data_IF_734570627188
#
_entry.id   IF_734570627188
#
_cell.length_a   1.000
_cell.length_b   1.000
_cell.length_c   1.000
_cell.angle_alpha   90.00
_cell.angle_beta   90.00
_cell.angle_gamma   90.00
#
_symmetry.space_group_name_H-M   'P 1'
#
loop_
_entity.id
_entity.type
_entity.pdbx_description
1 polymer ?
#
# COMPACT_ATOMS: atom_id res chain seq x y z
N UNK A 1 2.79 3.64 9.52
CA UNK A 1 1.81 2.85 9.65
C UNK A 1 0.45 3.65 9.93
N UNK A 2 -0.15 1.83 9.55
CA UNK A 2 -1.48 2.05 8.86
C UNK A 2 -2.63 2.10 10.06
N UNK A 3 -3.28 3.37 9.38
CA UNK A 3 -4.39 3.90 10.57
C UNK A 3 -5.51 2.38 10.53
N UNK A 4 -5.92 1.77 9.65
CA UNK A 4 -7.01 0.71 9.72
C UNK A 4 -6.87 -0.30 10.66
N UNK A 5 -5.24 -0.43 11.13
CA UNK A 5 -5.16 -1.43 12.03
C UNK A 5 -5.20 -1.07 13.14
N UNK A 6 -5.35 -0.04 13.71
CA UNK A 6 -5.30 0.76 15.02
C UNK A 6 -6.82 1.31 15.84
N UNK A 7 -7.37 1.73 14.35
CA UNK A 7 -8.91 2.10 14.30
C UNK A 7 -9.88 1.54 14.55
N UNK A 8 -10.33 1.33 16.00
CA UNK A 8 -11.42 0.41 16.48
C UNK A 8 -12.81 0.81 16.10
N UNK A 9 -13.15 2.18 15.52
CA UNK A 9 -14.15 2.40 14.82
C UNK A 9 -14.50 2.14 13.12
N UNK A 10 -13.77 1.05 12.87
CA UNK A 10 -13.40 0.72 11.69
C UNK A 10 -14.81 -0.44 11.05
N UNK A 11 -15.88 -0.31 10.12
CA UNK A 11 -16.24 -1.43 10.22
C UNK A 11 -15.85 -2.26 10.03
N UNK A 12 -16.44 -3.96 10.18
CA UNK A 12 -15.61 -5.21 10.14
C UNK A 12 -15.35 -5.54 8.35
N UNK A 13 -15.94 -4.82 7.55
CA UNK A 13 -16.08 -5.09 6.02
C UNK A 13 -14.53 -4.22 5.74
N UNK A 14 -14.14 -2.90 5.81
CA UNK A 14 -13.70 -2.02 5.98
C UNK A 14 -12.48 -2.42 6.31
N UNK A 15 -12.23 -3.01 7.22
CA UNK A 15 -11.38 -3.38 8.61
C UNK A 15 -10.60 -4.87 7.67
N UNK A 16 -11.63 -5.37 7.30
CA UNK A 16 -11.50 -7.08 6.43
C UNK A 16 -10.49 -6.52 4.90
N UNK A 17 -10.92 -5.54 4.45
CA UNK A 17 -10.42 -4.97 3.32
C UNK A 17 -8.74 -4.27 3.84
N UNK A 18 -9.25 -3.59 4.78
CA UNK A 18 -7.32 -3.52 5.00
C UNK A 18 -6.59 -4.66 5.43
N UNK A 19 -6.91 -5.46 6.04
CA UNK A 19 -6.34 -6.91 6.62
C UNK A 19 -5.71 -7.31 5.18
N UNK A 20 -6.87 -7.26 4.20
CA UNK A 20 -6.40 -8.39 2.77
C UNK A 20 -5.19 -7.24 1.85
N UNK A 21 -5.10 -5.98 2.11
CA UNK A 21 -4.42 -5.22 1.64
C UNK A 21 -2.62 -5.28 2.27
N UNK A 22 -2.56 -5.54 3.35
CA UNK A 22 -1.82 -5.61 4.35
C UNK A 22 -1.39 -7.13 3.99
N UNK A 23 -1.75 -8.59 4.21
CA UNK A 23 -1.23 -9.47 3.99
C UNK A 23 -1.17 -10.01 2.62
N UNK A 24 -1.63 -8.94 1.14
CA UNK A 24 -1.06 -9.44 0.11
C UNK A 24 -0.64 -8.35 -1.04
N UNK A 25 0.31 -7.77 0.05
CA UNK A 25 1.19 -6.47 -0.68
C UNK A 25 1.82 -6.98 -2.12
N UNK A 26 1.98 -8.43 -2.36
CA UNK A 26 3.32 -8.65 -3.86
C UNK A 26 1.46 -8.67 -4.97
N UNK A 27 0.97 -8.30 -4.76
CA UNK A 27 -0.75 -8.65 -5.26
C UNK A 27 -1.00 -7.79 -6.22
N UNK A 28 -1.54 -7.57 -7.88
CA UNK A 28 -2.74 -6.87 -7.99
C UNK A 28 -3.67 -6.72 -7.59
N UNK A 29 -4.17 -5.61 -6.33
CA UNK A 29 -5.54 -5.54 -5.57
C UNK A 29 -6.09 -4.86 -6.28
N UNK A 30 -7.57 -4.67 -6.60
CA UNK A 30 -8.61 -3.86 -7.16
C UNK A 30 -9.89 -3.77 -6.43
N UNK A 31 -10.32 -2.63 -6.00
CA UNK A 31 -11.82 -2.17 -5.96
C UNK A 31 -12.74 -3.32 -6.12
N UNK A 32 -12.91 -3.88 -7.15
CA UNK A 32 -14.00 -5.05 -7.59
C UNK A 32 -13.50 -6.00 -6.86
N UNK A 33 -12.69 -6.24 -7.05
CA UNK A 33 -12.10 -7.90 -5.59
C UNK A 33 -12.45 -7.76 -4.65
N UNK A 34 -12.25 -6.51 -3.88
CA UNK A 34 -12.45 -6.57 -2.52
C UNK A 34 -14.04 -6.21 -2.74
N UNK A 35 -14.67 -5.89 -3.54
CA UNK A 35 -15.94 -5.20 -2.95
C UNK A 35 -16.86 -6.54 -3.50
N UNK A 36 -16.29 -7.80 -4.16
CA UNK A 36 -16.80 -8.91 -4.26
C UNK A 36 -16.65 -9.80 -2.85
N UNK A 37 -15.28 -9.41 -2.55
CA UNK A 37 -15.17 -10.30 -1.36
C UNK A 37 -15.89 -10.08 0.16
N UNK A 38 -16.46 -8.54 0.12
CA UNK A 38 -17.45 -8.25 1.54
C UNK A 38 -18.90 -8.02 0.62
N UNK A 39 -19.15 -8.76 -0.51
CA UNK A 39 -20.19 -8.51 -0.63
C UNK A 39 -21.00 -7.13 -1.05
N UNK A 40 -20.01 -5.97 -1.42
CA UNK A 40 -20.35 -4.65 -1.81
C UNK A 40 -20.31 -4.46 -2.94
N UNK A 41 -21.49 -3.56 -3.89
CA UNK A 41 -21.11 -2.89 -5.07
C UNK A 41 -19.80 -1.98 -4.73
N UNK A 42 -19.31 -1.77 -5.69
CA UNK A 42 -18.10 -1.18 -6.13
C UNK A 42 -18.20 0.15 -5.50
N UNK A 43 -19.04 1.30 -5.80
CA UNK A 43 -19.03 2.59 -5.40
C UNK A 43 -19.31 2.58 -4.33
N UNK A 44 -20.57 1.40 -3.71
CA UNK A 44 -20.38 1.23 -1.78
C UNK A 44 -19.65 1.41 -1.48
N UNK A 45 -18.64 0.52 -1.60
CA UNK A 45 -17.38 0.01 -0.99
C UNK A 45 -16.61 1.11 -0.70
N UNK A 46 -16.25 1.94 -2.41
CA UNK A 46 -15.23 2.81 -2.51
C UNK A 46 -15.25 4.44 -1.73
N UNK A 47 -16.93 4.42 -1.48
CA UNK A 47 -17.38 5.70 -0.55
C UNK A 47 -17.33 5.21 0.92
N UNK A 48 -17.40 4.06 1.18
CA UNK A 48 -17.08 3.98 2.51
C UNK A 48 -15.93 3.58 2.96
N UNK A 49 -15.22 2.61 2.52
CA UNK A 49 -14.08 2.94 3.10
C UNK A 49 -13.21 4.10 2.67
N UNK A 50 -13.33 5.33 1.85
CA UNK A 50 -12.73 6.53 2.10
C UNK A 50 -13.63 7.38 3.27
N UNK A 51 -15.05 7.10 3.64
CA UNK A 51 -15.59 7.57 5.01
C UNK A 51 -14.53 7.52 6.02
N UNK A 52 -14.08 6.15 6.26
CA UNK A 52 -13.91 5.65 7.56
C UNK A 52 -12.43 5.99 7.40
N UNK A 53 -11.69 5.71 6.36
CA UNK A 53 -10.12 5.49 6.42
C UNK A 53 -9.48 6.87 6.06
N UNK A 54 -10.37 7.95 5.52
CA UNK A 54 -10.13 9.49 4.77
C UNK A 54 -9.06 9.11 3.68
N UNK A 55 -8.99 8.24 2.71
CA UNK A 55 -8.57 7.71 1.85
C UNK A 55 -9.27 6.58 0.97
N UNK A 56 -8.50 6.71 -0.52
CA UNK A 56 -9.21 6.02 -1.71
C UNK A 56 -8.75 4.85 -0.93
N UNK A 57 -9.62 3.51 -1.69
CA UNK A 57 -8.50 2.49 -1.53
C UNK A 57 -7.49 2.22 -2.18
N UNK A 58 -7.37 2.67 -3.35
CA UNK A 58 -6.16 3.09 -4.35
C UNK A 58 -4.88 3.72 -3.59
N UNK A 59 -4.94 4.71 -2.69
CA UNK A 59 -4.49 5.23 -2.00
C UNK A 59 -3.73 4.51 -1.22
N UNK A 60 -4.58 3.70 -0.65
CA UNK A 60 -4.51 3.07 0.42
C UNK A 60 -3.61 1.82 0.26
N UNK A 61 -3.68 1.47 -0.70
CA UNK A 61 -2.70 0.32 -1.22
C UNK A 61 -1.34 0.95 -1.38
N UNK A 62 -1.39 2.27 -2.47
CA UNK A 62 -0.39 2.51 -3.04
C UNK A 62 0.40 2.89 -1.36
N UNK A 63 -0.20 3.58 -0.11
CA UNK A 63 0.85 4.11 1.03
C UNK A 63 1.14 2.48 1.51
N UNK A 64 0.60 1.13 1.17
CA UNK A 64 1.04 0.09 2.06
C UNK A 64 2.11 -0.41 1.53
N UNK A 65 2.11 -0.23 0.23
CA UNK A 65 2.92 -0.67 -0.33
C UNK A 65 4.50 -0.11 -0.30
N UNK A 66 4.23 1.56 -0.41
CA UNK A 66 5.48 2.16 -0.10
C UNK A 66 6.39 1.82 1.36
N UNK A 67 5.27 2.03 2.48
CA UNK A 67 5.62 1.48 3.49
C UNK A 67 6.53 0.16 3.55
N UNK A 68 6.18 -0.41 2.86
CA UNK A 68 6.93 -2.30 2.77
C UNK A 68 8.13 -1.80 2.00
N UNK A 69 8.38 -1.13 0.86
CA UNK A 69 9.19 -0.74 0.33
C UNK A 69 10.59 0.03 0.97
N UNK A 70 9.69 1.20 1.98
CA UNK A 70 10.30 1.83 2.89
C UNK A 70 11.70 0.49 4.22
N UNK A 71 10.47 -0.58 4.60
CA UNK A 71 11.32 -1.27 5.47
C UNK A 71 12.61 -2.56 4.31
N UNK A 72 12.02 -2.32 3.32
CA UNK A 72 12.94 -3.40 2.26
C UNK A 72 13.70 -2.70 1.75
N UNK A 73 14.30 -1.29 1.49
CA UNK A 73 15.07 -0.64 1.29
C UNK A 73 16.50 -0.65 2.41
N UNK A 74 15.59 -0.37 3.77
CA UNK A 74 16.65 -0.09 4.48
C UNK A 74 16.80 -0.96 5.41
N UNK A 75 16.41 -2.62 5.30
CA UNK A 75 16.62 -3.98 5.74
C UNK A 75 17.53 -4.38 4.77
N UNK A 76 17.56 -4.57 3.50
CA UNK A 76 17.76 -6.14 2.61
C UNK A 76 18.39 -5.26 1.36
N UNK A 77 19.48 -6.00 1.29
CA UNK A 77 19.97 -5.81 -0.61
C UNK A 77 19.04 -5.71 -1.49
N UNK A 78 18.22 -5.97 -2.03
CA UNK A 78 17.12 -6.34 -2.86
C UNK A 78 17.51 -5.05 -3.84
N UNK A 79 17.52 -4.91 -5.09
CA UNK A 79 17.31 -4.00 -6.05
C UNK A 79 16.16 -3.22 -6.00
N UNK A 80 16.11 -2.04 -6.55
CA UNK A 80 14.98 -1.47 -6.21
C UNK A 80 14.41 -1.47 -7.57
N UNK A 81 14.83 -2.43 -8.57
CA UNK A 81 14.01 -3.10 -9.36
C UNK A 81 13.37 -4.40 -8.63
N UNK A 82 13.91 -5.16 -7.96
CA UNK A 82 13.05 -6.33 -7.15
C UNK A 82 12.29 -5.90 -6.30
N UNK A 83 12.37 -4.70 -5.78
CA UNK A 83 11.07 -4.33 -4.87
C UNK A 83 10.10 -3.60 -5.51
N UNK A 84 10.37 -3.22 -6.41
CA UNK A 84 9.38 -2.89 -7.44
C UNK A 84 8.76 -3.51 -8.11
N UNK A 85 8.86 -4.61 -8.56
CA UNK A 85 8.25 -5.89 -9.08
C UNK A 85 7.63 -6.52 -8.11
N UNK A 86 8.54 -7.13 -6.70
CA UNK A 86 7.87 -7.72 -6.07
C UNK A 86 6.56 -7.42 -5.50
N UNK A 87 6.11 -5.95 -5.14
CA UNK A 87 5.26 -4.87 -4.46
C UNK A 87 4.27 -5.09 -5.97
N UNK A 88 4.15 -5.34 -6.70
CA UNK A 88 4.02 -5.27 -7.98
C UNK A 88 3.23 -3.72 -8.25
N UNK A 89 4.55 -3.10 -8.45
CA UNK A 89 4.28 -1.52 -9.14
C UNK A 89 4.19 -1.22 -10.28
N UNK A 90 4.49 -2.34 -11.39
CA UNK A 90 4.49 -2.62 -12.75
C UNK A 90 5.50 -2.08 -13.26
N UNK A 91 6.16 -0.69 -13.27
CA UNK A 91 6.77 -0.42 -14.07
C UNK A 91 7.93 0.44 -12.51
N UNK A 92 9.17 0.62 -12.78
CA UNK A 92 10.30 0.87 -12.11
C UNK A 92 9.86 2.38 -12.12
N UNK A 93 9.61 3.10 -13.00
CA UNK A 93 9.82 4.63 -12.89
C UNK A 93 8.52 4.92 -12.57
N UNK A 94 7.34 4.28 -12.49
CA UNK A 94 5.96 4.39 -11.34
C UNK A 94 6.17 4.13 -9.71
N UNK A 95 7.05 3.46 -9.93
CA UNK A 95 7.06 2.97 -8.44
C UNK A 95 7.84 3.96 -7.80
N UNK A 96 9.14 4.90 -8.43
CA UNK A 96 10.12 5.62 -7.95
C UNK A 96 8.80 6.92 -7.97
N UNK A 97 7.96 7.12 -8.82
CA UNK A 97 7.64 8.25 -8.57
C UNK A 97 6.47 8.44 -7.25
N UNK A 98 5.97 7.12 -7.36
CA UNK A 98 4.75 7.13 -5.90
C UNK A 98 6.15 7.12 -4.69
N UNK A 99 7.16 6.72 -4.52
CA UNK A 99 7.79 6.47 -3.57
C UNK A 99 8.31 8.52 -2.98
N UNK A 100 8.60 8.76 -4.16
CA UNK A 100 8.95 10.13 -3.96
C UNK A 100 8.08 11.42 -3.45
N UNK A 101 6.89 11.10 -3.84
CA UNK A 101 5.54 11.53 -3.94
C UNK A 101 5.52 11.46 -2.36
N UNK A 102 5.25 10.29 -2.02
CA UNK A 102 4.86 9.60 -0.49
C UNK A 102 5.70 10.25 0.48
N UNK A 103 6.86 9.54 0.01
CA UNK A 103 8.12 9.72 0.99
C UNK A 103 9.31 11.02 1.61
N UNK A 104 8.55 11.94 0.14
CA UNK A 104 9.29 13.25 -0.11
C UNK A 104 11.10 12.84 -0.43
N UNK A 105 11.80 11.34 -0.94
CA UNK A 105 13.01 11.44 -1.56
C UNK A 105 12.45 10.19 -2.28
N UNK A 106 13.73 9.92 -3.32
CA UNK A 106 13.65 8.54 -4.25
C UNK A 106 14.18 7.77 -3.45
N UNK A 107 13.83 6.45 -3.95
CA UNK A 107 14.13 5.07 -3.07
C UNK A 107 15.68 5.03 -3.20
N UNK A 108 16.32 5.10 -3.93
CA UNK A 108 17.56 5.17 -3.73
C UNK A 108 18.76 6.02 -2.86
N UNK A 109 18.06 7.37 -2.47
CA UNK A 109 17.81 8.61 -1.44
C UNK A 109 17.94 7.85 -0.09
N UNK A 110 16.62 7.17 -0.04
CA UNK A 110 16.12 6.49 0.98
C UNK A 110 17.13 5.47 1.59
N UNK A 111 17.66 4.82 0.63
CA UNK A 111 18.62 3.47 0.79
C UNK A 111 19.44 4.32 1.41
N UNK A 112 20.52 5.09 0.69
CA UNK A 112 21.49 5.53 1.30
C UNK A 112 21.51 6.36 2.41
N UNK A 113 20.85 6.74 2.99
CA UNK A 113 20.45 7.67 4.22
C UNK A 113 20.01 6.73 5.49
N UNK A 114 19.29 5.42 5.10
CA UNK A 114 18.73 4.68 6.25
C UNK A 114 19.11 3.20 6.05
N UNK A 115 20.05 2.60 5.07
CA UNK A 115 20.25 1.41 5.18
C UNK A 115 21.23 1.24 6.40
N UNK A 116 20.94 0.29 7.15
CA UNK A 116 21.92 -0.30 7.99
C UNK A 116 22.64 -1.63 8.47
N UNK A 117 22.69 -2.22 6.86
CA UNK A 117 23.33 -3.31 6.90
C UNK A 117 24.48 -3.23 6.81
#
# INVERSE_FOLDING_TARGET
VHKCRTNPNLSKSVQSCCDYIENHLSEKITLSFLAKRVGYADYYLSRRFKDETGVSINTYIKIAKIERAKMLLSTTQKSIQEISDGLNFGTRSFFSEAFKSIVGMTPAAYRQKYQHL
#
